data_IF_747554841201
#
_entry.id   IF_747554841201
#
_cell.length_a   1.000
_cell.length_b   1.000
_cell.length_c   1.000
_cell.angle_alpha   90.00
_cell.angle_beta   90.00
_cell.angle_gamma   90.00
#
_symmetry.space_group_name_H-M   'P 1'
#
loop_
_entity.id
_entity.type
_entity.pdbx_description
1 polymer ?
#
# COMPACT_ATOMS: atom_id res chain seq x y z
N UNK A 1 3.87 19.23 -2.14
CA UNK A 1 5.28 18.61 -2.44
C UNK A 1 5.32 17.39 -2.20
N UNK A 2 5.99 16.37 -2.96
CA UNK A 2 6.03 14.52 -2.82
C UNK A 2 6.41 14.35 -1.01
N UNK A 3 5.86 13.37 -1.15
CA UNK A 3 6.27 12.53 0.34
C UNK A 3 7.74 12.81 0.65
N UNK A 4 8.70 12.56 -0.42
CA UNK A 4 10.12 12.50 -0.31
C UNK A 4 10.54 14.05 0.19
N UNK A 5 10.23 14.10 -0.50
CA UNK A 5 10.46 16.42 -0.55
C UNK A 5 10.34 16.91 0.81
N UNK A 6 8.92 16.56 1.39
CA UNK A 6 8.23 16.83 2.50
C UNK A 6 9.12 16.66 3.97
N UNK A 7 9.08 14.91 3.80
CA UNK A 7 10.68 14.21 4.91
C UNK A 7 11.89 14.59 4.92
N UNK A 8 12.28 15.10 3.39
CA UNK A 8 13.75 15.50 3.88
C UNK A 8 13.27 17.19 4.37
N UNK A 9 12.39 17.42 4.35
CA UNK A 9 12.15 19.63 4.11
C UNK A 9 12.97 20.16 2.90
N UNK A 10 12.95 19.41 2.15
CA UNK A 10 13.45 20.39 0.81
C UNK A 10 12.78 21.11 -0.15
N UNK A 11 13.23 21.92 -0.60
CA UNK A 11 12.11 22.60 -2.00
C UNK A 11 11.96 21.38 -3.13
N UNK A 12 10.24 21.46 -3.26
CA UNK A 12 9.97 20.57 -4.56
C UNK A 12 9.57 21.26 -5.30
N UNK A 13 10.04 20.86 -6.65
CA UNK A 13 9.53 21.42 -7.89
C UNK A 13 8.48 20.90 -8.62
N UNK A 14 8.01 20.11 -8.21
CA UNK A 14 6.23 19.78 -8.58
C UNK A 14 6.95 18.48 -9.57
N UNK A 15 5.63 18.10 -10.36
CA UNK A 15 6.18 16.79 -10.96
C UNK A 15 5.92 15.52 -10.75
N UNK A 16 5.62 14.72 -12.02
CA UNK A 16 5.52 13.39 -11.62
C UNK A 16 5.97 12.60 -12.47
N UNK A 17 7.33 11.89 -12.04
CA UNK A 17 8.36 12.15 -10.87
C UNK A 17 8.74 13.95 -10.30
N UNK A 18 8.92 14.08 -9.59
CA UNK A 18 9.66 15.45 -9.17
C UNK A 18 11.17 15.27 -9.49
N UNK A 19 11.78 16.81 -9.88
CA UNK A 19 13.16 16.46 -10.64
C UNK A 19 13.93 15.72 -9.28
N UNK A 20 13.69 15.93 -8.00
CA UNK A 20 14.85 15.41 -7.10
C UNK A 20 14.42 13.92 -6.95
N UNK A 21 13.56 13.55 -7.36
CA UNK A 21 12.72 12.01 -7.04
C UNK A 21 13.40 11.31 -8.31
N UNK A 22 13.32 11.98 -9.27
CA UNK A 22 13.78 11.35 -10.52
C UNK A 22 15.35 10.90 -10.73
N UNK A 23 16.09 12.23 -10.06
CA UNK A 23 17.74 12.37 -10.34
C UNK A 23 18.44 11.04 -8.95
N UNK A 24 17.31 10.86 -8.23
CA UNK A 24 17.62 9.84 -6.93
C UNK A 24 17.14 8.66 -7.51
N UNK A 25 16.86 8.92 -8.55
CA UNK A 25 16.00 6.81 -8.70
C UNK A 25 15.05 6.44 -7.33
N UNK A 26 14.17 7.16 -6.73
CA UNK A 26 13.60 6.87 -5.68
C UNK A 26 11.85 7.34 -6.20
N UNK A 27 10.48 6.82 -5.68
CA UNK A 27 9.68 6.39 -6.35
C UNK A 27 8.85 7.96 -5.20
N UNK A 28 8.38 9.03 -6.38
CA UNK A 28 7.79 9.99 -6.18
C UNK A 28 5.94 10.07 -5.98
N UNK A 29 5.82 9.73 -4.44
CA UNK A 29 4.64 9.48 -4.08
C UNK A 29 4.12 10.91 -3.77
N UNK A 30 2.69 10.76 -3.98
CA UNK A 30 2.02 12.05 -3.38
C UNK A 30 1.21 11.61 -2.37
N UNK A 31 1.04 11.01 -0.89
CA UNK A 31 -0.17 10.62 -0.36
C UNK A 31 -0.57 11.51 0.33
N UNK A 32 -2.20 11.98 -0.13
CA UNK A 32 -2.71 12.55 0.48
C UNK A 32 -2.48 12.17 2.49
N UNK A 33 -1.62 13.42 3.18
CA UNK A 33 -1.95 13.11 4.87
C UNK A 33 -3.15 12.85 5.48
N UNK A 34 -3.48 11.62 5.54
CA UNK A 34 -4.67 12.31 6.26
C UNK A 34 -4.22 12.76 7.28
N UNK A 35 -4.91 13.68 8.37
CA UNK A 35 -4.31 13.89 9.49
C UNK A 35 -4.65 13.03 10.38
N UNK A 36 -4.21 11.73 10.42
CA UNK A 36 -4.96 10.80 11.72
C UNK A 36 -4.65 11.25 13.50
N UNK A 37 -5.23 12.28 13.50
CA UNK A 37 -4.72 12.64 15.22
C UNK A 37 -6.06 11.18 15.76
N UNK A 38 -5.18 10.29 15.52
CA UNK A 38 -5.70 8.71 16.00
C UNK A 38 -4.64 8.15 17.29
N UNK A 39 -4.69 8.93 18.44
CA UNK A 39 -4.34 8.25 19.43
C UNK A 39 -4.91 6.58 19.64
N UNK A 40 -3.88 5.70 19.07
CA UNK A 40 -3.94 4.14 18.83
C UNK A 40 -2.23 4.24 19.23
N UNK A 41 -2.20 3.40 20.80
CA UNK A 41 -1.53 2.34 21.37
C UNK A 41 -0.65 1.81 20.51
N UNK A 42 0.73 1.83 20.61
CA UNK A 42 2.04 1.03 20.04
C UNK A 42 1.16 -0.15 20.28
N UNK A 43 1.01 -0.96 19.02
CA UNK A 43 1.07 -2.10 19.18
C UNK A 43 2.00 -2.78 18.40
N UNK A 44 2.91 -3.73 18.71
CA UNK A 44 3.89 -4.62 18.29
C UNK A 44 3.88 -4.66 16.92
N UNK A 45 4.34 -4.34 15.94
CA UNK A 45 4.65 -5.20 14.59
C UNK A 45 4.95 -6.43 14.29
N UNK A 46 4.01 -7.11 14.56
CA UNK A 46 3.88 -8.66 14.11
C UNK A 46 3.90 -9.07 12.88
N UNK A 47 5.25 -8.92 11.95
CA UNK A 47 5.89 -9.78 11.10
C UNK A 47 4.92 -10.55 10.49
N UNK A 48 4.24 -10.95 10.03
CA UNK A 48 3.43 -12.31 9.34
C UNK A 48 2.01 -12.22 8.75
N UNK A 49 1.85 -11.17 9.27
CA UNK A 49 -0.04 -10.97 8.09
C UNK A 49 -0.11 -10.06 7.02
N UNK A 50 0.43 -10.75 5.76
CA UNK A 50 0.09 -10.05 4.53
C UNK A 50 -1.22 -10.45 4.13
N UNK A 51 -1.77 -9.52 4.28
CA UNK A 51 -3.62 -8.86 4.00
C UNK A 51 -3.67 -9.70 2.95
N UNK A 52 -2.67 -9.64 1.73
CA UNK A 52 -3.14 -9.77 0.35
C UNK A 52 -3.32 -11.62 0.24
N UNK A 53 -2.87 -12.58 1.61
CA UNK A 53 -2.36 -13.73 1.81
C UNK A 53 -3.81 -14.71 1.97
N UNK A 54 -4.74 -13.73 2.85
CA UNK A 54 -5.78 -13.49 3.55
C UNK A 54 -6.97 -13.40 1.82
N UNK A 55 -6.64 -12.16 1.36
CA UNK A 55 -7.27 -11.99 0.26
C UNK A 55 -7.56 -13.22 -0.77
N UNK A 56 -6.30 -13.86 -1.03
CA UNK A 56 -5.91 -14.83 -2.24
C UNK A 56 -6.98 -16.73 -1.24
N UNK A 57 -6.57 -16.09 -0.10
CA UNK A 57 -7.71 -18.19 0.56
C UNK A 57 -9.09 -17.46 0.45
N UNK A 58 -9.40 -16.61 0.71
CA UNK A 58 -10.96 -16.66 0.30
C UNK A 58 -11.44 -16.76 -1.28
N UNK A 59 -10.36 -16.09 -2.07
CA UNK A 59 -10.70 -16.22 -3.56
C UNK A 59 -10.49 -17.50 -4.29
N UNK A 60 -9.89 -17.95 -3.64
CA UNK A 60 -9.37 -20.09 -3.74
C UNK A 60 -10.61 -21.11 -3.50
N UNK A 61 -10.96 -20.46 -2.39
CA UNK A 61 -12.22 -21.15 -1.42
C UNK A 61 -13.59 -20.86 -2.49
N UNK A 62 -13.86 -19.61 -2.77
CA UNK A 62 -15.07 -19.20 -4.00
C UNK A 62 -14.46 -19.84 -5.23
N UNK A 63 -13.31 -19.87 -6.05
CA UNK A 63 -13.10 -20.73 -6.56
C UNK A 63 -13.44 -22.31 -7.14
N UNK A 64 -13.19 -23.14 -6.15
CA UNK A 64 -12.93 -24.40 -5.64
C UNK A 64 -14.94 -24.85 -5.39
N UNK A 65 -16.23 -23.84 -4.35
CA UNK A 65 -16.97 -24.06 -4.50
C UNK A 65 -17.83 -23.78 -6.25
N UNK A 66 -17.42 -22.92 -6.66
CA UNK A 66 -17.65 -23.11 -8.10
C UNK A 66 -17.39 -23.97 -8.97
N UNK A 67 -16.10 -24.87 -8.81
CA UNK A 67 -15.82 -25.82 -9.61
C UNK A 67 -16.91 -27.01 -9.35
N UNK A 68 -16.97 -27.19 -7.96
CA UNK A 68 -17.90 -28.20 -7.39
C UNK A 68 -19.60 -28.07 -7.79
N UNK A 69 -19.62 -27.14 -8.31
CA UNK A 69 -21.25 -26.67 -8.44
C UNK A 69 -20.98 -27.05 -9.75
N UNK A 70 -19.92 -27.04 -10.93
CA UNK A 70 -19.87 -27.45 -12.44
C UNK A 70 -19.71 -28.75 -12.26
N UNK A 71 -18.65 -29.14 -11.82
CA UNK A 71 -18.73 -30.70 -11.74
C UNK A 71 -19.54 -31.55 -11.55
N UNK A 72 -20.90 -31.23 -10.31
CA UNK A 72 -21.98 -31.75 -9.72
C UNK A 72 -22.73 -31.96 -10.66
N UNK A 73 -22.92 -31.10 -11.79
CA UNK A 73 -24.43 -31.23 -12.67
C UNK A 73 -24.35 -32.21 -13.64
#
# INVERSE_FOLDING_TARGET
ACDICRKRKTKCFGGVPCNYCLNSKLECTFHAHQNKRKRKRRTVIKHGANPNISILEKRLTSMELLIEKLVKQ
#
